data_IF_335771915493
#
_entry.id   IF_335771915493
#
_cell.length_a   1.000
_cell.length_b   1.000
_cell.length_c   1.000
_cell.angle_alpha   90.00
_cell.angle_beta   90.00
_cell.angle_gamma   90.00
#
_symmetry.space_group_name_H-M   'P 1'
#
loop_
_entity.id
_entity.type
_entity.pdbx_description
1 polymer ?
#
# COMPACT_ATOMS: atom_id res chain seq x y z
N UNK A 1 -9.35 3.91 -8.26
CA UNK A 1 -10.15 4.66 -7.01
C UNK A 1 -9.29 4.71 -5.75
N UNK A 2 -9.36 5.75 -4.79
CA UNK A 2 -9.02 5.77 -3.65
C UNK A 2 -10.17 5.57 -2.58
N UNK A 3 -10.06 5.25 -1.39
CA UNK A 3 -11.19 4.38 -1.00
C UNK A 3 -10.62 4.88 0.82
N UNK A 4 -11.19 5.85 1.60
CA UNK A 4 -10.33 5.87 3.04
C UNK A 4 -11.56 5.59 4.02
N UNK A 5 -11.12 4.54 5.06
CA UNK A 5 -11.93 3.97 6.32
C UNK A 5 -11.39 4.73 7.42
N UNK A 6 -12.66 4.72 8.41
CA UNK A 6 -11.94 5.05 9.64
C UNK A 6 -11.88 3.67 10.35
N UNK A 7 -10.40 4.03 11.46
CA UNK A 7 -10.61 2.91 12.11
C UNK A 7 -11.18 2.79 13.45
N UNK A 8 -11.18 2.14 14.01
CA UNK A 8 -11.61 2.49 15.56
C UNK A 8 -10.53 2.05 16.99
N UNK A 9 -10.33 2.93 17.51
CA UNK A 9 -9.36 3.10 17.93
C UNK A 9 -8.27 3.87 17.79
N UNK A 10 -8.00 4.51 16.64
CA UNK A 10 -6.53 4.82 15.80
C UNK A 10 -6.97 6.53 15.14
N UNK A 11 -6.34 7.64 15.71
CA UNK A 11 -6.51 8.99 14.98
C UNK A 11 -6.20 9.14 13.57
N UNK A 12 -5.58 8.12 12.94
CA UNK A 12 -5.84 8.48 11.59
C UNK A 12 -6.59 7.79 10.64
N UNK A 13 -7.00 7.88 9.47
CA UNK A 13 -7.38 7.24 8.61
C UNK A 13 -6.64 6.10 8.04
N UNK A 14 -7.21 4.62 7.68
CA UNK A 14 -6.46 4.15 6.27
C UNK A 14 -7.12 3.82 5.06
N UNK A 15 -6.63 4.80 4.08
CA UNK A 15 -6.65 4.73 2.61
C UNK A 15 -5.71 3.84 1.78
N UNK A 16 -6.84 3.00 0.96
CA UNK A 16 -6.95 1.94 -0.15
C UNK A 16 -7.06 2.18 -1.48
N UNK A 17 -5.70 1.70 -2.30
CA UNK A 17 -6.41 2.02 -3.92
C UNK A 17 -6.55 0.49 -4.40
N UNK A 18 -8.17 0.60 -5.53
CA UNK A 18 -8.70 -0.25 -5.67
C UNK A 18 -8.65 -0.04 -7.63
N UNK A 19 -8.67 -1.17 -8.51
CA UNK A 19 -9.14 -1.24 -9.71
C UNK A 19 -10.15 -1.83 -9.56
N UNK A 20 -11.23 -1.66 -9.24
CA UNK A 20 -12.41 -2.72 -9.21
C UNK A 20 -13.13 -2.12 -7.81
N UNK A 21 -13.90 -1.03 -7.58
CA UNK A 21 -14.78 -0.66 -7.05
C UNK A 21 -15.77 -1.35 -6.97
N UNK A 22 -16.31 -1.85 -8.19
CA UNK A 22 -17.42 -2.45 -8.53
C UNK A 22 -17.69 -3.91 -7.20
N UNK A 23 -16.28 -4.18 -6.79
CA UNK A 23 -16.78 -5.36 -5.78
C UNK A 23 -16.38 -4.84 -4.52
N UNK A 24 -16.92 -3.85 -3.76
CA UNK A 24 -16.39 -3.14 -2.62
C UNK A 24 -17.05 -3.40 -1.74
N UNK A 25 -18.87 -3.80 -2.03
CA UNK A 25 -19.31 -4.58 -1.06
C UNK A 25 -19.09 -6.10 -0.47
N UNK A 26 -18.09 -6.68 -1.19
CA UNK A 26 -17.34 -8.10 -0.85
C UNK A 26 -16.23 -7.87 0.27
N UNK A 27 -15.96 -6.76 0.53
CA UNK A 27 -14.33 -6.49 1.21
C UNK A 27 -14.93 -6.57 2.52
N UNK A 28 -14.16 -8.15 2.70
CA UNK A 28 -14.41 -8.66 4.26
C UNK A 28 -13.02 -8.45 5.37
N UNK A 29 -11.78 -7.71 5.01
CA UNK A 29 -10.78 -7.55 5.77
C UNK A 29 -10.11 -6.72 5.03
N UNK A 30 -9.45 -5.50 5.13
CA UNK A 30 -8.17 -4.70 5.35
C UNK A 30 -6.71 -5.30 5.00
N UNK A 31 -6.04 -5.13 3.79
CA UNK A 31 -4.56 -5.60 4.15
C UNK A 31 -3.68 -4.48 4.20
N UNK A 32 -2.62 -4.77 5.29
CA UNK A 32 -1.60 -3.44 4.69
C UNK A 32 -0.50 -3.92 4.95
N UNK A 33 0.58 -3.49 4.46
CA UNK A 33 1.86 -3.34 4.48
C UNK A 33 2.63 -3.53 6.01
N UNK A 34 3.82 -4.37 6.00
CA UNK A 34 4.30 -4.68 7.39
C UNK A 34 5.29 -3.33 7.52
N UNK A 35 5.34 -2.33 6.75
CA UNK A 35 5.96 -1.07 6.81
C UNK A 35 5.27 -0.21 7.07
N UNK A 36 3.28 -0.11 7.21
CA UNK A 36 2.40 0.63 7.39
C UNK A 36 2.60 0.79 8.58
N UNK A 37 2.29 3.02 9.02
CA UNK A 37 2.03 3.19 10.46
C UNK A 37 0.86 2.76 11.25
N UNK A 38 0.56 2.52 10.81
CA UNK A 38 -0.89 1.60 11.26
C UNK A 38 -0.39 0.04 11.79
N UNK A 39 -0.16 -0.78 11.17
CA UNK A 39 0.84 -1.77 11.75
C UNK A 39 2.06 -2.04 12.65
N UNK A 40 2.89 -0.49 12.32
CA UNK A 40 3.89 -0.14 13.45
C UNK A 40 3.24 -0.04 14.93
N UNK A 41 2.60 0.63 14.43
CA UNK A 41 1.41 1.09 16.35
C UNK A 41 0.75 0.08 16.60
N UNK A 42 0.32 -0.99 15.87
CA UNK A 42 -0.03 -1.99 16.82
C UNK A 42 1.13 -3.14 16.92
N UNK A 43 2.53 -3.27 16.25
CA UNK A 43 3.58 -4.00 16.93
C UNK A 43 3.95 -3.24 18.37
N UNK A 44 3.82 -1.94 19.08
CA UNK A 44 3.84 -1.67 20.00
C UNK A 44 3.58 -2.55 21.17
N UNK A 45 2.49 -3.18 20.77
CA UNK A 45 1.56 -3.77 22.06
C UNK A 45 1.02 -5.51 21.08
N UNK A 46 2.24 -6.04 20.61
CA UNK A 46 1.66 -7.42 19.57
C UNK A 46 3.08 -8.05 19.32
N UNK A 47 3.82 -8.88 20.36
CA UNK A 47 4.91 -9.04 19.84
C UNK A 47 4.94 -10.02 18.50
N UNK A 48 4.07 -10.64 18.25
CA UNK A 48 3.97 -11.34 17.28
C UNK A 48 3.99 -10.75 15.78
N UNK A 49 3.23 -9.48 16.06
CA UNK A 49 3.39 -8.64 14.51
C UNK A 49 4.75 -7.76 14.78
N UNK A 50 5.35 -7.16 16.04
CA UNK A 50 6.87 -6.84 15.81
C UNK A 50 7.37 -7.84 15.11
N UNK A 51 7.36 -9.20 15.72
CA UNK A 51 8.33 -10.10 14.99
C UNK A 51 8.25 -10.24 13.08
N UNK A 52 6.85 -10.62 13.14
CA UNK A 52 6.26 -10.54 11.76
C UNK A 52 7.06 -9.19 10.92
N UNK A 53 7.16 -7.80 11.55
CA UNK A 53 7.83 -7.25 10.73
C UNK A 53 8.96 -6.65 10.60
N UNK A 54 9.77 -7.41 11.39
CA UNK A 54 11.13 -7.68 11.66
C UNK A 54 11.46 -8.61 10.59
N UNK A 55 10.74 -9.76 10.07
CA UNK A 55 10.91 -10.67 9.03
C UNK A 55 10.48 -10.34 8.19
N UNK A 56 9.52 -9.49 7.38
CA UNK A 56 9.76 -8.92 6.26
C UNK A 56 10.63 -7.82 5.88
N UNK A 57 11.08 -6.82 6.85
CA UNK A 57 11.76 -5.93 6.86
C UNK A 57 13.50 -6.64 5.85
N UNK A 58 13.88 -8.33 6.20
CA UNK A 58 15.13 -9.10 6.13
C UNK A 58 14.53 -9.74 4.36
N UNK A 59 13.63 -9.57 4.19
CA UNK A 59 12.94 -10.24 2.94
C UNK A 59 12.91 -9.61 1.83
N UNK A 60 13.85 -9.28 1.53
CA UNK A 60 14.18 -8.52 -0.19
C UNK A 60 13.63 -9.32 -1.65
N UNK A 61 12.20 -9.71 -1.81
CA UNK A 61 12.05 -10.30 -2.88
C UNK A 61 11.72 -9.76 -4.21
N UNK A 62 12.00 -10.28 -4.81
CA UNK A 62 11.72 -9.58 -6.12
C UNK A 62 10.29 -9.47 -6.43
N UNK A 63 9.29 -8.97 -6.76
CA UNK A 63 7.90 -8.60 -6.93
C UNK A 63 7.45 -10.53 -7.56
N UNK A 64 7.98 -11.04 -8.53
CA UNK A 64 8.05 -12.19 -9.28
C UNK A 64 7.83 -13.39 -8.29
N UNK A 65 8.93 -13.28 -7.24
CA UNK A 65 9.21 -14.59 -6.17
C UNK A 65 7.88 -13.92 -4.98
N UNK A 66 7.38 -12.73 -4.86
CA UNK A 66 6.55 -12.77 -3.99
C UNK A 66 5.15 -13.30 -4.17
N UNK A 67 5.02 -13.28 -5.68
CA UNK A 67 3.52 -13.69 -6.08
C UNK A 67 4.01 -15.64 -5.79
N UNK A 68 4.74 -16.37 -5.66
CA UNK A 68 4.89 -18.12 -5.77
C UNK A 68 5.73 -17.96 -3.80
N UNK A 69 5.57 -16.58 -3.16
CA UNK A 69 6.13 -16.98 -1.78
C UNK A 69 4.70 -17.69 -1.35
N UNK A 70 4.67 -18.34 -0.29
CA UNK A 70 3.93 -18.69 0.64
C UNK A 70 2.94 -17.11 1.46
N UNK A 71 1.92 -16.79 1.26
CA UNK A 71 0.96 -15.68 2.09
C UNK A 71 0.48 -16.01 3.92
N UNK A 72 1.94 -14.89 4.26
CA UNK A 72 1.40 -14.60 5.55
C UNK A 72 1.14 -13.39 5.98
N UNK A 73 0.57 -13.63 7.29
CA UNK A 73 0.06 -12.38 7.80
C UNK A 73 -0.20 -12.62 9.33
N UNK A 74 -0.24 -11.53 10.43
CA UNK A 74 -1.14 -11.58 12.15
C UNK A 74 -1.99 -10.25 11.61
N UNK A 75 -2.73 -10.54 12.39
CA UNK A 75 -3.94 -9.66 12.89
C UNK A 75 -3.26 -8.96 13.45
N UNK A 76 -3.79 -7.12 13.26
CA UNK A 76 -3.00 -6.05 14.01
C UNK A 76 -3.81 -5.78 15.18
N UNK A 77 -5.23 -6.41 15.16
CA UNK A 77 -6.15 -6.50 16.01
C UNK A 77 -7.28 -5.08 16.00
N UNK A 78 -6.88 -3.77 15.30
CA UNK A 78 -7.57 -2.87 14.66
C UNK A 78 -8.70 -3.27 13.72
N UNK A 79 -9.68 -2.61 13.85
CA UNK A 79 -10.83 -3.01 13.02
C UNK A 79 -11.37 -1.93 11.93
N UNK A 80 -11.17 -1.72 10.61
CA UNK A 80 -12.27 -0.69 10.27
C UNK A 80 -13.30 -0.60 9.53
N UNK A 81 -13.90 0.55 9.82
CA UNK A 81 -15.31 0.96 9.58
C UNK A 81 -15.53 1.15 7.79
N UNK A 82 -16.69 -0.26 7.61
CA UNK A 82 -16.72 0.27 5.98
C UNK A 82 -18.02 0.76 5.95
N UNK A 83 -17.42 1.80 4.85
CA UNK A 83 -18.25 3.35 4.93
C UNK A 83 -19.46 2.89 4.40
N UNK A 84 -19.68 1.90 3.21
CA UNK A 84 -21.51 1.80 2.82
C UNK A 84 -21.91 0.57 3.62
N UNK A 85 -21.35 -0.10 4.56
CA UNK A 85 -22.21 -1.55 5.37
C UNK A 85 -22.08 -0.99 6.66
N UNK A 86 -21.23 0.24 6.98
CA UNK A 86 -21.46 0.25 8.85
C UNK A 86 -20.12 -0.88 9.47
N UNK A 87 -20.20 -2.03 9.18
CA UNK A 87 -19.37 -2.98 9.19
C UNK A 87 -17.96 -2.80 10.26
N UNK A 88 -17.93 -3.60 11.50
CA UNK A 88 -16.07 -3.43 11.56
C UNK A 88 -15.70 -4.70 10.14
N UNK A 89 -14.55 -4.69 9.95
CA UNK A 89 -13.47 -5.21 9.21
C UNK A 89 -12.41 -5.00 9.98
N UNK A 90 -11.72 -6.70 10.11
CA UNK A 90 -9.92 -6.87 10.64
C UNK A 90 -9.21 -6.03 9.78
N UNK A 91 -8.43 -5.43 10.15
CA UNK A 91 -7.43 -5.37 9.63
C UNK A 91 -6.06 -6.24 9.79
N UNK A 92 -5.45 -6.30 8.57
CA UNK A 92 -4.10 -7.18 8.75
C UNK A 92 -2.93 -7.16 8.24
N UNK A 93 -1.75 -7.40 9.05
CA UNK A 93 -0.57 -7.26 8.28
C UNK A 93 -0.45 -8.21 7.59
N UNK A 94 0.10 -7.98 6.12
CA UNK A 94 0.57 -9.16 5.35
C UNK A 94 1.59 -8.52 4.52
N UNK A 95 2.56 -9.63 3.82
CA UNK A 95 3.34 -10.18 3.37
C UNK A 95 3.60 -9.40 1.85
N UNK A 96 2.62 -9.68 1.16
CA UNK A 96 2.34 -9.48 0.20
C UNK A 96 1.68 -8.21 -0.36
N UNK A 97 1.57 -7.12 0.73
CA UNK A 97 1.22 -5.88 0.54
C UNK A 97 2.76 -4.92 0.30
N UNK A 98 2.90 -4.43 -0.38
CA UNK A 98 3.77 -3.55 -0.87
C UNK A 98 3.77 -2.06 -0.50
N UNK A 99 4.84 -1.49 0.72
CA UNK A 99 4.75 0.04 1.13
C UNK A 99 4.57 0.96 -0.15
N UNK A 100 5.55 0.22 -0.94
CA UNK A 100 5.93 1.31 -1.86
C UNK A 100 4.49 1.56 -3.35
N UNK A 101 3.60 0.64 -3.20
CA UNK A 101 2.66 0.56 -4.29
C UNK A 101 1.42 1.27 -3.79
N UNK A 102 0.72 1.91 -4.28
CA UNK A 102 -0.04 2.83 -4.01
C UNK A 102 -0.19 3.33 -2.75
N UNK A 103 -1.23 3.06 -1.37
CA UNK A 103 -0.81 3.25 -0.38
C UNK A 103 -0.30 3.15 0.55
N UNK A 104 0.22 1.75 0.30
CA UNK A 104 0.69 0.39 1.34
C UNK A 104 -0.25 0.08 2.11
N UNK A 105 -1.43 0.39 1.62
CA UNK A 105 -2.81 -1.11 2.42
C UNK A 105 -3.77 -1.54 0.96
N UNK A 106 -4.30 -2.43 1.19
CA UNK A 106 -5.25 -2.69 0.06
C UNK A 106 -6.57 -3.45 0.92
N UNK A 107 -7.99 -3.18 0.34
CA UNK A 107 -8.62 -3.81 0.34
C UNK A 107 -8.73 -5.44 0.09
N UNK A 108 -9.32 -5.93 0.92
CA UNK A 108 -9.56 -7.17 0.44
C UNK A 108 -11.13 -7.98 -0.08
N UNK A 109 -10.85 -8.28 -1.08
CA UNK A 109 -12.11 -9.05 -1.64
C UNK A 109 -12.18 -10.61 -2.13
N UNK A 110 -11.94 -11.30 -1.31
CA UNK A 110 -11.51 -12.84 -1.48
C UNK A 110 -12.20 -13.37 -2.02
N UNK A 111 -13.85 -13.19 -2.52
CA UNK A 111 -14.83 -13.61 -3.60
C UNK A 111 -14.03 -13.33 -5.00
N UNK A 112 -13.13 -12.37 -5.36
CA UNK A 112 -12.56 -11.53 -6.83
C UNK A 112 -11.75 -11.27 -6.77
N UNK A 113 -10.58 -11.42 -5.61
CA UNK A 113 -9.22 -11.71 -5.83
C UNK A 113 -8.75 -12.66 -5.42
N UNK A 114 -7.75 -13.61 -6.46
CA UNK A 114 -7.32 -14.57 -6.36
C UNK A 114 -6.25 -15.06 -4.71
N UNK A 115 -5.41 -14.04 -4.72
CA UNK A 115 -4.52 -13.13 -3.61
C UNK A 115 -5.26 -13.11 -2.72
N UNK A 116 -6.27 -12.39 -2.38
CA UNK A 116 -7.33 -11.90 -1.30
C UNK A 116 -7.71 -13.40 -0.91
N UNK A 117 -8.59 -14.39 -1.47
CA UNK A 117 -8.94 -15.59 -1.49
C UNK A 117 -8.03 -16.71 -0.88
N UNK A 118 -7.03 -16.26 -1.42
CA UNK A 118 -6.01 -17.63 -1.25
C UNK A 118 -5.64 -17.33 0.82
N UNK A 119 -5.58 -16.03 0.89
CA UNK A 119 -5.04 -15.81 2.32
C UNK A 119 -5.99 -15.72 2.94
N UNK A 120 -7.55 -15.53 2.41
CA UNK A 120 -8.95 -15.40 3.17
C UNK A 120 -9.24 -16.96 4.01
N UNK A 121 -9.05 -18.15 2.81
CA UNK A 121 -9.14 -19.68 3.24
C UNK A 121 -7.80 -19.88 4.18
N UNK A 122 -6.86 -19.90 4.00
CA UNK A 122 -5.70 -19.69 4.62
C UNK A 122 -5.87 -19.70 6.40
N UNK A 123 -6.44 -18.31 6.57
CA UNK A 123 -6.32 -18.01 8.08
C UNK A 123 -8.30 -17.81 8.68
N UNK A 124 -9.18 -18.41 7.47
CA UNK A 124 -10.54 -18.48 8.33
C UNK A 124 -11.27 -17.17 7.98
N UNK A 125 -10.85 -16.14 7.28
CA UNK A 125 -11.26 -15.17 7.07
C UNK A 125 -12.71 -14.96 6.00
N UNK A 126 -13.81 -14.62 6.43
CA UNK A 126 -15.00 -14.32 5.85
C UNK A 126 -14.81 -13.86 4.07
N UNK A 127 -15.40 -14.63 3.40
CA UNK A 127 -15.12 -14.84 1.67
C UNK A 127 -16.61 -14.47 1.35
N UNK A 128 -17.12 -13.26 0.94
CA UNK A 128 -18.69 -12.98 0.38
C UNK A 128 -18.54 -12.77 -0.86
N UNK A 129 -19.25 -13.34 -1.82
CA UNK A 129 -19.69 -13.31 -3.06
C UNK A 129 -20.61 -11.91 -3.90
N UNK A 130 -19.90 -11.08 -4.57
CA UNK A 130 -20.69 -9.78 -4.51
C UNK A 130 -21.20 -9.91 -6.49
N UNK A 131 -20.27 -10.78 -7.08
CA UNK A 131 -20.35 -11.14 -8.55
C UNK A 131 -20.94 -12.06 -9.68
N UNK A 132 -22.36 -12.06 -9.99
CA UNK A 132 -22.41 -13.54 -10.53
C UNK A 132 -21.79 -13.97 -11.43
N UNK A 133 -22.02 -15.62 -11.83
CA UNK A 133 -21.06 -15.76 -12.55
C UNK A 133 -21.52 -15.65 -14.30
N UNK A 134 -21.14 -15.50 -15.06
CA UNK A 134 -21.24 -15.36 -16.61
C UNK A 134 -22.73 -15.98 -16.70
N UNK A 135 -23.44 -16.81 -16.45
CA UNK A 135 -24.67 -17.35 -16.50
C UNK A 135 -25.87 -17.03 -15.61
N UNK A 136 -25.38 -15.69 -14.94
CA UNK A 136 -26.52 -15.20 -14.16
C UNK A 136 -26.58 -15.69 -12.66
N UNK A 137 -26.02 -17.09 -12.68
CA UNK A 137 -26.07 -18.33 -11.09
C UNK A 137 -25.32 -17.43 -10.03
N UNK A 138 -24.75 -17.62 -8.59
CA UNK A 138 -24.35 -17.33 -7.45
C UNK A 138 -23.44 -18.31 -8.13
N UNK A 139 -21.88 -17.13 -7.58
CA UNK A 139 -20.70 -17.95 -8.26
C UNK A 139 -20.21 -19.38 -7.32
N UNK A 140 -19.78 -20.73 -7.08
CA UNK A 140 -19.09 -20.95 -6.80
C UNK A 140 -17.74 -20.70 -6.21
N UNK A 141 -17.27 -20.22 -4.91
CA UNK A 141 -16.15 -19.94 -4.25
C UNK A 141 -15.92 -20.65 -3.13
N UNK A 142 -15.75 -22.60 -3.48
CA UNK A 142 -15.47 -23.52 -2.85
C UNK A 142 -13.63 -23.88 -3.50
N UNK A 143 -13.84 -23.59 -4.46
CA UNK A 143 -12.17 -23.76 -4.79
C UNK A 143 -11.28 -22.37 -5.14
N UNK A 144 -12.06 -21.51 -5.77
CA UNK A 144 -10.87 -20.17 -6.19
C UNK A 144 -11.99 -18.52 -6.67
N UNK A 145 -11.42 -17.74 -6.48
CA UNK A 145 -12.16 -16.57 -6.82
C UNK A 145 -12.79 -16.36 -7.64
N UNK A 146 -13.66 -15.48 -8.45
CA UNK A 146 -14.22 -15.23 -9.31
C UNK A 146 -13.86 -14.06 -10.23
N UNK A 147 -12.13 -13.59 -10.92
CA UNK A 147 -12.08 -13.12 -11.41
C UNK A 147 -12.72 -12.02 -12.05
N UNK A 148 -13.42 -12.94 -13.39
CA UNK A 148 -14.37 -12.56 -14.38
C UNK A 148 -15.26 -11.03 -13.85
N UNK A 149 -15.32 -10.38 -14.72
CA UNK A 149 -16.27 -9.20 -14.33
C UNK A 149 -17.68 -9.19 -14.74
N UNK A 150 -18.82 -8.70 -14.03
CA UNK A 150 -19.99 -9.32 -14.49
C UNK A 150 -20.80 -8.90 -13.79
N UNK A 151 -22.54 -8.93 -13.18
CA UNK A 151 -23.69 -7.95 -12.40
C UNK A 151 -23.82 -8.19 -11.20
N UNK A 152 -23.85 -7.14 -10.25
CA UNK A 152 -23.79 -7.28 -8.81
C UNK A 152 -24.43 -7.67 -8.29
N UNK A 153 -24.50 -8.14 -7.20
CA UNK A 153 -25.21 -9.19 -6.34
C UNK A 153 -25.13 -9.02 -4.54
N UNK A 154 -25.89 -9.18 -3.94
CA UNK A 154 -25.42 -8.97 -2.21
C UNK A 154 -25.06 -8.26 -2.72
N UNK A 155 -25.42 -6.68 -2.66
CA UNK A 155 -24.45 -5.33 -2.76
C UNK A 155 -25.43 -3.95 -2.68
N UNK A 156 -26.56 -4.39 -1.91
CA UNK A 156 -27.60 -3.25 -1.35
C UNK A 156 -28.05 -2.74 -2.69
N UNK A 157 -28.28 -1.55 -2.48
CA UNK A 157 -28.67 -0.52 -3.79
C UNK A 157 -28.07 -0.56 -5.35
N UNK A 158 -26.68 -1.56 -4.99
CA UNK A 158 -26.05 -1.34 -6.50
C UNK A 158 -26.09 -2.69 -7.29
N UNK A 159 -27.72 -3.58 -6.59
CA UNK A 159 -28.01 -4.99 -7.23
C UNK A 159 -28.25 -5.03 -8.61
N UNK A 160 -28.28 -5.63 -9.40
CA UNK A 160 -28.46 -5.54 -10.87
C UNK A 160 -27.67 -4.87 -11.86
N UNK A 161 -26.69 -3.92 -11.05
CA UNK A 161 -26.01 -3.25 -12.45
C UNK A 161 -24.71 -4.39 -12.89
N UNK A 162 -24.36 -3.50 -14.06
CA UNK A 162 -22.92 -4.87 -14.89
C UNK A 162 -22.03 -3.52 -13.96
N UNK A 163 -20.82 -3.79 -14.88
CA UNK A 163 -19.43 -3.47 -14.05
C UNK A 163 -19.27 -2.09 -14.61
N UNK A 164 -19.42 -1.22 -15.55
CA UNK A 164 -19.26 -0.42 -16.09
C UNK A 164 -20.20 0.82 -15.09
N UNK A 165 -21.65 0.37 -15.17
CA UNK A 165 -22.94 0.96 -14.03
C UNK A 165 -22.42 0.89 -12.69
N UNK A 166 -22.39 -0.06 -12.18
CA UNK A 166 -21.49 -0.68 -10.58
C UNK A 166 -20.40 0.34 -10.48
N UNK A 167 -19.05 0.58 -11.40
CA UNK A 167 -18.03 1.25 -11.35
C UNK A 167 -18.52 2.78 -11.22
N UNK A 168 -18.99 2.92 -11.78
CA UNK A 168 -19.57 4.68 -11.78
C UNK A 168 -20.58 4.60 -10.55
N UNK A 169 -21.41 4.29 -10.29
CA UNK A 169 -22.66 4.23 -9.13
C UNK A 169 -21.59 3.97 -7.91
N UNK A 170 -20.87 3.03 -7.49
CA UNK A 170 -19.98 2.82 -6.27
C UNK A 170 -19.06 4.35 -6.14
N UNK A 171 -18.24 4.12 -7.52
CA UNK A 171 -17.61 5.66 -7.02
C UNK A 171 -17.70 7.24 -6.81
N UNK A 172 -19.07 6.96 -7.83
CA UNK A 172 -19.66 8.53 -7.18
C UNK A 172 -20.46 8.56 -5.93
N UNK A 173 -20.89 7.34 -5.28
CA UNK A 173 -21.35 7.21 -3.72
C UNK A 173 -20.42 7.94 -2.96
N UNK A 174 -19.28 7.13 -3.14
CA UNK A 174 -18.06 7.09 -2.19
C UNK A 174 -17.72 8.58 -2.06
N UNK A 175 -17.24 9.21 -3.74
CA UNK A 175 -17.12 10.16 -3.58
C UNK A 175 -18.42 11.39 -3.16
N UNK A 176 -19.57 11.21 -3.23
CA UNK A 176 -20.28 12.16 -2.26
C UNK A 176 -20.48 11.67 -1.23
N UNK A 177 -20.00 11.14 -0.49
CA UNK A 177 -19.53 10.79 0.93
C UNK A 177 -18.57 11.38 1.10
N UNK A 178 -17.87 12.00 0.67
CA UNK A 178 -16.49 12.19 0.91
C UNK A 178 -15.38 11.39 1.12
N UNK A 179 -15.37 10.12 1.24
CA UNK A 179 -14.51 9.20 1.73
C UNK A 179 -13.84 8.20 0.20
N UNK A 180 -13.89 8.73 -0.88
CA UNK A 180 -12.99 8.01 -1.83
C UNK A 180 -12.81 9.07 -2.67
N UNK A 181 -12.03 8.96 -3.60
CA UNK A 181 -11.74 9.70 -5.00
C UNK A 181 -11.34 9.17 -6.23
N UNK A 182 -11.53 9.68 -7.58
CA UNK A 182 -11.01 8.42 -8.58
C UNK A 182 -9.35 9.11 -8.67
N UNK A 183 -8.86 8.16 -9.26
CA UNK A 183 -7.23 8.26 -9.04
C UNK A 183 -7.30 6.79 -10.32
N UNK A 184 -6.19 7.45 -11.04
CA UNK A 184 -5.41 6.76 -11.51
C UNK A 184 -3.97 6.56 -11.18
N UNK A 185 -3.84 5.59 -11.35
CA UNK A 185 -2.42 4.70 -10.69
C UNK A 185 -1.78 3.85 -11.62
N UNK A 186 -0.64 3.81 -11.98
CA UNK A 186 0.75 3.45 -13.12
C UNK A 186 1.48 2.64 -12.19
N UNK A 187 1.40 1.48 -12.76
CA UNK A 187 2.21 0.00 -12.10
C UNK A 187 4.02 0.76 -12.41
N UNK A 188 3.82 1.67 -14.11
CA UNK A 188 5.26 1.72 -13.56
C UNK A 188 5.80 2.94 -12.39
N UNK A 189 7.14 2.39 -12.22
CA UNK A 189 7.81 2.86 -10.89
C UNK A 189 8.70 4.14 -11.44
N UNK A 190 8.85 4.95 -10.59
CA UNK A 190 10.43 6.05 -10.79
C UNK A 190 11.78 5.40 -11.27
N UNK A 191 12.62 5.71 -12.25
CA UNK A 191 13.61 5.12 -13.09
C UNK A 191 15.07 5.27 -11.57
N UNK A 192 14.95 4.46 -11.17
CA UNK A 192 16.19 4.10 -9.89
C UNK A 192 17.51 4.06 -10.82
N UNK A 193 17.74 5.15 -11.24
CA UNK A 193 19.53 5.34 -11.69
C UNK A 193 20.61 5.39 -11.01
N UNK A 194 20.41 5.44 -9.62
CA UNK A 194 21.30 5.41 -9.17
C UNK A 194 22.03 4.14 -8.21
N UNK A 195 23.35 3.97 -8.12
CA UNK A 195 24.01 2.73 -8.65
C UNK A 195 25.80 2.80 -7.06
N UNK A 196 25.18 1.78 -6.29
CA UNK A 196 26.64 1.61 -5.34
C UNK A 196 27.55 1.08 -6.60
N UNK A 197 27.86 1.38 -7.65
CA UNK A 197 29.52 0.64 -8.36
C UNK A 197 30.41 1.69 -8.49
N UNK A 198 31.43 1.86 -8.60
CA UNK A 198 32.43 2.79 -8.54
C UNK A 198 33.06 3.06 -10.31
N UNK A 199 32.13 1.96 -11.16
CA UNK A 199 32.60 1.63 -12.93
C UNK A 199 31.53 2.66 -12.96
N UNK A 200 31.08 4.00 -13.33
CA UNK A 200 29.84 4.63 -14.05
C UNK A 200 29.94 6.28 -14.53
N UNK A 201 29.01 6.83 -14.37
CA UNK A 201 28.86 8.28 -15.00
C UNK A 201 28.68 8.82 -13.40
N UNK A 202 29.35 9.24 -12.29
CA UNK A 202 29.32 9.99 -11.39
C UNK A 202 27.51 11.14 -11.42
N UNK A 203 26.81 11.20 -10.61
CA UNK A 203 25.98 11.72 -10.38
C UNK A 203 26.07 12.88 -9.61
N UNK A 204 26.03 13.83 -10.78
CA UNK A 204 26.46 15.67 -10.03
C UNK A 204 25.55 16.12 -9.27
N UNK A 205 25.68 15.40 -7.87
CA UNK A 205 24.82 16.00 -6.50
C UNK A 205 26.01 16.17 -5.82
N UNK A 206 25.84 17.20 -5.02
CA UNK A 206 26.75 17.48 -3.54
C UNK A 206 26.08 17.97 -2.53
N UNK A 207 26.60 17.11 -1.16
CA UNK A 207 25.70 17.39 0.09
C UNK A 207 26.29 18.38 0.51
N UNK A 208 25.84 19.65 1.28
CA UNK A 208 26.87 20.54 2.02
C UNK A 208 26.44 20.31 3.27
N UNK A 209 27.45 20.78 4.21
CA UNK A 209 26.78 21.37 5.61
C UNK A 209 25.77 21.82 6.17
N UNK A 210 25.11 21.76 7.28
CA UNK A 210 24.17 22.12 7.64
C UNK A 210 24.18 23.98 7.43
N UNK A 211 25.16 24.38 7.94
CA UNK A 211 25.41 25.73 7.48
C UNK A 211 25.03 26.59 6.15
N UNK A 212 25.02 25.85 5.26
CA UNK A 212 25.21 26.51 4.04
C UNK A 212 23.96 26.34 3.29
N UNK A 213 22.29 25.74 3.82
CA UNK A 213 21.36 25.25 3.58
C UNK A 213 20.35 26.03 3.32
N UNK A 214 20.52 27.81 3.55
CA UNK A 214 19.62 28.71 3.51
C UNK A 214 20.71 29.69 2.92
N UNK A 215 21.40 29.56 1.98
CA UNK A 215 22.17 30.49 1.24
C UNK A 215 21.16 30.38 0.23
N UNK A 216 20.38 31.89 0.09
CA UNK A 216 19.96 32.32 -1.47
C UNK A 216 20.28 31.94 -2.77
N UNK A 217 20.17 31.31 -3.56
CA UNK A 217 21.24 31.32 -4.61
C UNK A 217 21.18 32.69 -5.54
N UNK A 218 20.79 33.56 -5.11
CA UNK A 218 21.09 34.59 -5.90
C UNK A 218 22.09 35.74 -5.21
N UNK A 219 22.75 35.49 -3.71
CA UNK A 219 23.39 36.13 -2.84
C UNK A 219 24.85 35.72 -2.98
N UNK A 220 25.91 36.62 -3.98
CA UNK A 220 27.33 36.13 -3.59
C UNK A 220 27.63 35.57 -2.47
N UNK A 221 28.72 34.96 -2.60
CA UNK A 221 28.93 34.06 -1.12
C UNK A 221 30.33 35.75 -0.55
N UNK A 222 29.43 36.13 0.71
CA UNK A 222 30.13 37.15 1.60
C UNK A 222 31.87 36.70 1.07
N UNK A 223 32.67 37.37 0.33
CA UNK A 223 33.97 36.92 0.19
C UNK A 223 35.06 36.83 1.26
N UNK A 224 35.43 35.65 1.82
CA UNK A 224 36.39 35.36 2.72
C UNK A 224 37.68 36.10 2.17
N UNK A 225 37.43 36.91 3.86
CA UNK A 225 38.91 38.02 3.44
C UNK A 225 39.88 37.07 3.71
N UNK A 226 41.23 37.19 3.19
CA UNK A 226 42.06 37.26 3.16
C UNK A 226 42.81 36.00 3.32
N UNK A 227 43.94 35.38 2.62
CA UNK A 227 44.55 34.61 2.61
C UNK A 227 45.11 34.20 3.94
N UNK A 228 46.04 33.09 4.73
CA UNK A 228 47.49 32.75 4.85
C UNK A 228 47.76 31.41 5.09
N UNK A 229 48.48 32.39 3.28
CA UNK A 229 49.48 30.86 3.54
C UNK A 229 50.60 30.44 4.60
N UNK A 230 50.05 29.77 5.30
CA UNK A 230 51.52 29.22 6.26
C UNK A 230 52.29 28.00 5.51
N UNK A 231 53.26 28.04 5.38
CA UNK A 231 54.80 27.70 5.03
C UNK A 231 54.92 26.27 5.45
N UNK A 232 54.81 24.98 4.38
CA UNK A 232 55.53 24.11 4.35
C UNK A 232 56.07 23.45 6.16
N UNK A 233 55.77 22.12 6.16
CA UNK A 233 56.95 20.96 6.89
C UNK A 233 56.75 19.60 5.65
N UNK A 234 58.08 19.17 5.31
CA UNK A 234 58.49 18.38 4.98
C UNK A 234 57.95 16.81 4.84
N UNK A 235 58.14 15.98 4.15
CA UNK A 235 58.12 15.00 4.41
C UNK A 235 59.32 14.02 4.14
N UNK A 236 59.68 12.99 5.07
CA UNK A 236 60.27 12.46 5.16
C UNK A 236 59.93 10.88 5.95
N UNK A 237 60.31 9.83 4.73
CA UNK A 237 60.05 8.49 4.86
C UNK A 237 61.32 7.91 6.11
N UNK A 238 60.95 7.05 6.47
CA UNK A 238 61.77 5.94 7.06
C UNK A 238 60.49 4.78 7.09
#
# INVERSE_FOLDING_TARGET
MEITFNVNDYDNTLTVYTTRPDTFMGCTYLAVAAGHPLAQKAAENNPELAAFIDECRNTKVAEAEMATMEKKGVDTGFKAVHPLTGEEIPVWAANFVLMEYGTGAVMAVPGHDQRDYEFASKYGLNIKPVILAADGSEPDLSQQALTEKGVLFNSGEFNGLDHEAAFNAIADKLTAMGVGERKVNYRLRDWGVSRQRYWGAPIPMVTLGRRYRNADPGRPAAGDPAGRCGNGRHYQPD
#
